data_IF_086199721436
#
_entry.id   IF_086199721436
#
_cell.length_a   1.000
_cell.length_b   1.000
_cell.length_c   1.000
_cell.angle_alpha   90.00
_cell.angle_beta   90.00
_cell.angle_gamma   90.00
#
_symmetry.space_group_name_H-M   'P 1'
#
loop_
_entity.id
_entity.type
_entity.pdbx_description
1 polymer ?
#
# COMPACT_ATOMS: atom_id res chain seq x y z
N UNK A 1 -5.32 46.63 3.12
CA UNK A 1 -6.74 45.56 4.27
C UNK A 1 -6.21 45.75 5.30
N UNK A 2 -6.95 46.13 6.45
CA UNK A 2 -7.15 46.02 8.03
C UNK A 2 -7.10 44.34 7.84
N UNK A 3 -6.42 43.94 8.78
CA UNK A 3 -6.16 42.78 9.53
C UNK A 3 -6.55 42.47 10.81
N UNK A 4 -8.00 42.58 10.60
CA UNK A 4 -9.12 42.33 11.52
C UNK A 4 -8.77 40.77 12.45
N UNK A 5 -8.51 41.23 13.80
CA UNK A 5 -7.94 39.81 14.66
C UNK A 5 -8.74 38.82 14.36
N UNK A 6 -10.25 39.21 14.73
CA UNK A 6 -11.40 38.20 14.99
C UNK A 6 -11.57 37.48 13.68
N UNK A 7 -11.70 37.93 12.26
CA UNK A 7 -11.97 37.33 10.88
C UNK A 7 -11.14 36.68 10.21
N UNK A 8 -9.16 37.03 10.52
CA UNK A 8 -8.29 36.44 10.09
C UNK A 8 -8.59 36.62 8.31
N UNK A 9 -8.54 35.48 8.04
CA UNK A 9 -8.06 35.33 6.17
C UNK A 9 -9.48 35.44 5.56
N UNK A 10 -10.84 35.21 6.78
CA UNK A 10 -12.21 35.68 6.01
C UNK A 10 -12.36 37.21 5.64
N UNK A 11 -11.58 37.72 6.24
CA UNK A 11 -11.83 39.55 6.01
C UNK A 11 -12.03 40.44 4.62
N UNK A 12 -11.37 38.98 3.74
CA UNK A 12 -11.65 38.89 1.65
C UNK A 12 -13.05 39.03 1.95
N UNK A 13 -13.50 38.90 2.60
CA UNK A 13 -15.15 38.14 1.69
C UNK A 13 -15.75 39.43 2.39
N UNK A 14 -15.95 40.31 3.12
CA UNK A 14 -16.34 42.00 3.26
C UNK A 14 -17.31 41.10 4.57
N UNK A 15 -18.49 41.91 4.51
CA UNK A 15 -20.25 41.95 5.07
C UNK A 15 -21.21 40.70 4.53
N UNK A 16 -20.07 40.30 3.52
CA UNK A 16 -21.31 38.48 2.66
C UNK A 16 -21.24 37.40 3.23
N UNK A 17 -22.24 36.77 3.17
CA UNK A 17 -22.02 35.49 3.68
C UNK A 17 -22.69 34.91 4.40
N UNK A 18 -22.53 35.91 5.86
CA UNK A 18 -22.98 35.89 7.03
C UNK A 18 -22.06 35.49 8.11
N UNK A 19 -22.06 35.29 9.75
CA UNK A 19 -20.90 34.98 10.16
C UNK A 19 -20.45 33.79 10.46
N UNK A 20 -21.58 32.22 10.13
CA UNK A 20 -21.68 30.99 10.49
C UNK A 20 -20.51 30.10 9.26
N UNK A 21 -20.68 30.50 8.10
CA UNK A 21 -20.10 30.56 7.19
C UNK A 21 -18.47 30.40 7.21
N UNK A 22 -18.31 31.65 7.05
CA UNK A 22 -17.24 32.94 7.48
C UNK A 22 -15.80 32.34 8.87
N UNK A 23 -16.67 31.77 9.63
CA UNK A 23 -16.52 30.57 10.88
C UNK A 23 -15.75 29.68 9.89
N UNK A 24 -16.74 28.70 9.36
CA UNK A 24 -16.35 27.41 9.05
C UNK A 24 -15.09 27.30 7.89
N UNK A 25 -15.29 28.46 7.19
CA UNK A 25 -14.31 29.04 6.03
C UNK A 25 -12.58 29.60 6.82
N UNK A 26 -12.67 29.32 7.76
CA UNK A 26 -11.41 30.50 8.30
C UNK A 26 -11.32 28.92 9.10
N UNK A 27 -11.75 27.99 9.57
CA UNK A 27 -11.39 26.86 10.02
C UNK A 27 -10.90 25.65 9.23
N UNK A 28 -11.50 25.86 7.93
CA UNK A 28 -10.55 25.13 6.84
C UNK A 28 -9.54 25.68 6.35
N UNK A 29 -9.58 26.69 6.09
CA UNK A 29 -8.30 27.93 5.47
C UNK A 29 -7.30 27.26 6.32
N UNK A 30 -7.23 27.46 8.15
CA UNK A 30 -6.38 27.07 9.01
C UNK A 30 -5.77 25.77 8.90
N UNK A 31 -6.69 25.11 8.83
CA UNK A 31 -6.58 23.71 8.85
C UNK A 31 -5.37 23.48 7.73
N UNK A 32 -5.89 24.08 6.42
CA UNK A 32 -5.00 23.66 5.31
C UNK A 32 -3.74 24.42 5.22
N UNK A 33 -3.26 25.51 5.87
CA UNK A 33 -2.35 26.18 5.76
C UNK A 33 -1.27 25.37 7.28
N UNK A 34 -1.94 24.48 8.10
CA UNK A 34 -1.11 24.01 9.31
C UNK A 34 0.24 23.52 8.90
N UNK A 35 1.16 23.24 9.56
CA UNK A 35 2.18 22.44 9.56
C UNK A 35 1.89 21.14 9.56
N UNK A 36 2.08 20.62 8.38
CA UNK A 36 2.33 18.90 7.88
C UNK A 36 3.01 18.45 8.06
N UNK A 37 3.36 17.16 9.15
CA UNK A 37 4.69 16.34 8.46
C UNK A 37 4.61 15.25 7.43
N UNK A 38 5.38 15.38 6.76
CA UNK A 38 5.62 14.44 5.32
C UNK A 38 5.89 13.19 6.09
N UNK A 39 5.42 11.79 5.27
CA UNK A 39 5.50 10.38 6.00
C UNK A 39 7.06 9.88 5.42
N UNK A 40 7.68 10.78 4.46
CA UNK A 40 9.15 10.01 3.81
C UNK A 40 10.00 10.53 4.49
N UNK A 41 10.14 11.94 4.44
CA UNK A 41 11.45 12.53 5.41
C UNK A 41 11.35 13.20 6.75
N UNK A 42 9.94 12.91 7.90
CA UNK A 42 8.97 13.42 8.41
C UNK A 42 9.44 14.67 9.15
N UNK A 43 10.04 15.81 8.08
CA UNK A 43 9.77 17.40 8.23
C UNK A 43 8.58 17.63 7.90
N UNK A 44 8.43 19.23 8.56
CA UNK A 44 7.06 20.31 8.27
C UNK A 44 7.28 20.99 6.78
N UNK A 45 7.13 20.11 5.95
CA UNK A 45 7.49 20.57 4.67
C UNK A 45 6.18 20.34 3.24
N UNK A 46 5.07 20.10 4.07
CA UNK A 46 3.84 19.75 2.98
C UNK A 46 3.42 21.13 2.73
N UNK A 47 3.11 20.92 1.85
CA UNK A 47 1.77 21.83 0.40
C UNK A 47 1.05 20.98 -0.15
N UNK A 48 -0.22 21.74 0.23
CA UNK A 48 -0.81 21.34 -1.12
C UNK A 48 -0.87 21.81 -2.33
N UNK A 49 -0.66 21.15 -3.00
CA UNK A 49 -0.95 21.81 -4.80
C UNK A 49 -2.48 21.53 -5.63
N UNK A 50 -3.27 20.91 -5.17
CA UNK A 50 -4.59 20.58 -5.46
C UNK A 50 -5.28 20.32 -4.44
N UNK A 51 -7.17 20.08 -4.80
CA UNK A 51 -7.23 19.15 -4.15
C UNK A 51 -7.51 17.85 -3.86
N UNK A 52 -7.20 17.35 -2.66
CA UNK A 52 -6.36 15.98 -2.42
C UNK A 52 -4.97 15.75 -2.49
N UNK A 53 -4.53 16.39 -3.29
CA UNK A 53 -2.73 16.49 -3.81
C UNK A 53 -2.09 17.32 -3.20
N UNK A 54 -1.07 16.44 -2.20
CA UNK A 54 -0.03 17.11 -1.36
C UNK A 54 1.60 16.90 -1.84
N UNK A 55 2.52 17.85 -1.90
CA UNK A 55 3.23 17.72 -2.07
C UNK A 55 4.12 18.39 -1.28
N UNK A 56 5.20 17.73 -1.04
CA UNK A 56 6.58 18.00 0.35
C UNK A 56 7.97 18.64 -0.53
N UNK A 57 8.15 19.77 -0.01
CA UNK A 57 9.44 21.10 -0.64
C UNK A 57 10.69 20.28 -0.52
N UNK A 58 10.90 19.25 0.18
CA UNK A 58 12.19 18.51 0.75
C UNK A 58 12.68 17.12 -0.08
N UNK A 59 11.69 16.41 0.04
CA UNK A 59 11.92 15.25 -0.37
C UNK A 59 11.07 14.91 -1.90
N UNK A 60 10.21 15.88 -2.55
CA UNK A 60 9.48 16.24 -3.33
C UNK A 60 8.65 14.77 -4.18
N UNK A 61 8.19 14.04 -2.41
CA UNK A 61 6.96 13.25 -2.08
C UNK A 61 5.67 13.78 -2.85
N UNK A 62 4.76 13.45 -3.58
CA UNK A 62 3.59 13.86 -3.82
C UNK A 62 2.91 12.49 -4.01
N UNK A 63 1.80 13.20 -2.76
CA UNK A 63 1.00 11.78 -2.62
C UNK A 63 -0.60 12.45 -2.46
N UNK A 64 -1.73 11.28 -2.30
CA UNK A 64 -2.72 11.75 -2.09
C UNK A 64 -3.40 11.78 -1.12
N UNK A 65 -4.41 12.50 -0.12
CA UNK A 65 -4.87 12.58 1.07
C UNK A 65 -5.67 13.65 0.88
N UNK A 66 -6.79 13.98 2.27
CA UNK A 66 -7.51 14.87 1.89
C UNK A 66 -7.62 16.45 1.56
N UNK A 67 -9.01 17.04 1.39
CA UNK A 67 -9.14 18.40 0.27
C UNK A 67 -8.34 19.46 1.42
N UNK A 68 -8.23 19.12 2.51
CA UNK A 68 -7.87 20.25 3.36
C UNK A 68 -7.20 19.49 4.42
N UNK A 69 -6.34 18.66 4.63
CA UNK A 69 -5.98 17.85 5.45
C UNK A 69 -5.37 16.93 4.89
N UNK A 70 -3.95 16.40 4.63
CA UNK A 70 -3.40 15.51 4.31
C UNK A 70 -3.94 14.11 4.94
N UNK A 71 -4.17 14.22 5.93
CA UNK A 71 -4.62 12.87 7.17
C UNK A 71 -5.78 12.93 7.26
N UNK A 72 -6.84 12.45 7.00
CA UNK A 72 -8.25 12.45 6.94
C UNK A 72 -8.60 11.09 8.27
N UNK A 73 -9.23 11.24 9.37
CA UNK A 73 -9.89 9.75 10.32
C UNK A 73 -10.75 9.06 9.55
N UNK A 74 -11.12 8.74 8.16
CA UNK A 74 -11.56 7.66 7.30
C UNK A 74 -10.05 7.25 7.05
N UNK A 75 -9.03 8.41 6.35
CA UNK A 75 -8.04 7.57 5.90
C UNK A 75 -7.61 6.61 7.41
N UNK A 76 -6.95 7.40 8.37
CA UNK A 76 -6.76 6.88 9.53
C UNK A 76 -7.07 5.44 10.34
N UNK A 77 -8.58 5.32 9.54
CA UNK A 77 -9.61 3.94 10.12
C UNK A 77 -8.88 2.99 9.02
N UNK A 78 -8.51 3.26 8.12
CA UNK A 78 -8.22 2.63 7.06
C UNK A 78 -7.04 1.73 6.55
N UNK A 79 -6.12 2.65 7.11
CA UNK A 79 -4.74 2.55 7.14
C UNK A 79 -4.70 1.21 8.73
N UNK A 80 -5.39 1.44 9.34
CA UNK A 80 -5.45 0.47 10.83
C UNK A 80 -6.52 -0.76 10.43
N UNK A 81 -7.55 -0.80 9.70
CA UNK A 81 -8.16 -2.10 9.18
C UNK A 81 -6.97 -2.89 8.33
N UNK A 82 -6.44 -2.45 7.48
CA UNK A 82 -5.36 -3.03 6.50
C UNK A 82 -4.45 -3.45 7.23
N UNK A 83 -3.70 -2.30 8.33
CA UNK A 83 -2.27 -3.04 9.34
C UNK A 83 -2.70 -4.50 10.02
N UNK A 84 -4.14 -4.35 10.49
CA UNK A 84 -4.46 -5.58 11.34
C UNK A 84 -4.77 -7.18 10.52
N UNK A 85 -5.42 -6.50 9.31
CA UNK A 85 -5.60 -7.92 8.10
C UNK A 85 -3.91 -8.34 7.72
N UNK A 86 -3.02 -7.50 7.55
CA UNK A 86 -1.26 -8.21 7.26
C UNK A 86 -0.81 -8.47 8.42
N UNK A 87 -0.95 -8.30 9.56
CA UNK A 87 -0.63 -9.12 10.93
C UNK A 87 -1.58 -10.23 10.95
N UNK A 88 -2.87 -10.19 10.46
CA UNK A 88 -3.59 -12.01 10.71
C UNK A 88 -3.04 -12.41 9.91
N UNK A 89 -2.95 -12.29 8.09
CA UNK A 89 -2.28 -13.19 7.36
C UNK A 89 -0.70 -13.41 7.91
N UNK A 90 0.15 -12.73 8.42
CA UNK A 90 1.33 -13.26 8.82
C UNK A 90 1.36 -14.15 9.75
N UNK A 91 0.37 -14.13 11.11
CA UNK A 91 0.02 -15.17 12.22
C UNK A 91 -0.33 -16.48 11.11
N UNK A 92 -1.25 -16.95 10.52
CA UNK A 92 -1.79 -17.53 9.61
C UNK A 92 -0.48 -18.25 8.94
N UNK A 93 0.35 -17.34 8.44
CA UNK A 93 1.55 -18.22 7.36
C UNK A 93 2.84 -19.12 8.58
N UNK A 94 2.71 -18.64 9.84
CA UNK A 94 3.42 -19.02 10.88
C UNK A 94 3.12 -20.10 11.40
N UNK A 95 1.57 -20.63 11.12
CA UNK A 95 0.97 -21.65 11.85
C UNK A 95 0.52 -23.01 10.97
N UNK A 96 1.20 -22.25 9.62
CA UNK A 96 1.23 -23.06 8.69
C UNK A 96 2.17 -24.54 9.27
N UNK A 97 2.29 -25.50 9.82
CA UNK A 97 2.96 -26.82 9.43
C UNK A 97 3.24 -27.51 8.05
N UNK A 98 4.11 -27.62 7.60
CA UNK A 98 4.27 -27.50 6.24
C UNK A 98 3.65 -29.28 6.18
N UNK A 99 2.27 -29.13 5.43
CA UNK A 99 1.21 -30.21 5.34
C UNK A 99 2.36 -30.99 3.97
N UNK A 100 3.58 -32.18 5.21
CA UNK A 100 4.12 -33.07 4.25
C UNK A 100 2.95 -33.97 4.28
N UNK A 101 3.04 -34.06 2.57
CA UNK A 101 1.70 -35.12 1.60
C UNK A 101 2.53 -36.57 2.73
N UNK A 102 1.59 -37.35 2.89
CA UNK A 102 1.53 -38.59 3.92
C UNK A 102 2.24 -39.76 2.59
N UNK A 103 1.82 -39.58 1.71
CA UNK A 103 1.75 -40.50 0.56
C UNK A 103 2.71 -40.17 -0.55
N UNK A 104 3.43 -40.35 0.00
CA UNK A 104 4.68 -41.59 -0.81
C UNK A 104 4.59 -42.63 -1.11
N UNK A 105 3.47 -43.57 -2.27
CA UNK A 105 3.08 -44.61 -2.23
C UNK A 105 4.16 -45.30 -2.74
N UNK A 106 5.30 -46.06 -1.98
CA UNK A 106 6.02 -46.49 -2.54
C UNK A 106 6.13 -47.56 -4.12
N UNK A 107 6.55 -47.46 -4.71
CA UNK A 107 6.37 -47.73 -6.42
C UNK A 107 7.17 -48.57 -6.09
N UNK A 108 7.20 -50.11 -5.98
CA UNK A 108 8.23 -50.99 -6.05
C UNK A 108 8.43 -50.93 -8.06
N UNK A 109 9.64 -50.83 -7.91
CA UNK A 109 10.14 -50.65 -9.22
C UNK A 109 10.00 -51.94 -10.02
N UNK A 110 8.95 -52.56 -10.43
CA UNK A 110 9.03 -53.47 -11.17
C UNK A 110 10.20 -54.03 -12.32
N UNK A 111 11.58 -54.07 -12.20
CA UNK A 111 12.70 -54.20 -12.48
C UNK A 111 12.43 -55.43 -14.06
N UNK A 112 11.85 -54.41 -15.08
CA UNK A 112 11.60 -55.17 -16.60
C UNK A 112 12.70 -56.02 -16.49
N UNK A 113 13.05 -57.16 -16.44
CA UNK A 113 13.78 -58.34 -16.56
C UNK A 113 14.32 -57.70 -18.33
N UNK A 114 15.23 -57.12 -18.94
CA UNK A 114 14.89 -56.78 -20.15
C UNK A 114 15.50 -58.77 -20.88
N UNK A 115 15.03 -59.65 -21.48
CA UNK A 115 15.48 -60.21 -22.22
C UNK A 115 16.20 -60.40 -23.09
N UNK A 116 17.37 -61.02 -23.09
CA UNK A 116 18.40 -60.59 -24.47
C UNK A 116 18.19 -61.15 -25.51
N UNK A 117 18.46 -60.80 -26.28
CA UNK A 117 17.99 -61.12 -27.93
C UNK A 117 19.53 -61.44 -28.27
N UNK A 118 19.24 -62.51 -28.36
CA UNK A 118 20.58 -63.65 -29.24
C UNK A 118 21.15 -63.21 -30.56
N UNK A 119 22.26 -62.46 -30.54
CA UNK A 119 22.95 -62.46 -31.44
C UNK A 119 23.06 -63.50 -32.66
N UNK A 120 22.62 -63.50 -33.18
CA UNK A 120 22.48 -64.88 -34.18
C UNK A 120 24.32 -64.22 -34.81
N UNK A 121 25.48 -65.12 -34.51
CA UNK A 121 26.38 -65.26 -35.47
C UNK A 121 26.36 -65.68 -36.75
N UNK A 122 25.66 -65.06 -37.83
CA UNK A 122 25.75 -65.94 -39.16
C UNK A 122 27.39 -65.68 -39.69
N UNK A 123 28.15 -66.25 -39.27
CA UNK A 123 29.58 -66.84 -39.69
C UNK A 123 29.38 -68.65 -40.51
N UNK A 124 29.16 -68.43 -41.97
CA UNK A 124 30.07 -69.21 -42.33
C UNK A 124 29.40 -69.90 -43.57
N UNK A 125 29.59 -69.57 -44.89
CA UNK A 125 30.28 -70.49 -46.05
C UNK A 125 30.59 -69.58 -47.10
N UNK A 126 32.07 -69.82 -47.44
CA UNK A 126 32.67 -70.47 -48.81
C UNK A 126 32.15 -70.39 -50.07
N UNK A 127 32.42 -69.35 -50.76
CA UNK A 127 33.20 -69.27 -52.03
C UNK A 127 33.66 -67.77 -52.70
#
# INVERSE_FOLDING_TARGET
MARLKKVGSTGRLGPRYGAKLRRRMLDLERRKLDPHRCPRCSTVALKRMAAGLWLCRKCDLVFAGGAYTPYTDAGRAARRAIEQRIAGDLITIREQEPVVPEFLPRREIELATIEAQDMKDEENSED
#
